data_IF_380519453156
#
_entry.id   IF_380519453156
#
_cell.length_a   1.000
_cell.length_b   1.000
_cell.length_c   1.000
_cell.angle_alpha   90.00
_cell.angle_beta   90.00
_cell.angle_gamma   90.00
#
_symmetry.space_group_name_H-M   'P 1'
#
loop_
_entity.id
_entity.type
_entity.pdbx_description
1 polymer ?
#
# COMPACT_ATOMS: atom_id res chain seq x y z
N UNK A 1 -11.21 -8.35 16.30
CA UNK A 1 -11.92 -7.52 15.19
C UNK A 1 -10.87 -6.04 15.01
N UNK A 2 -10.57 -5.90 13.68
CA UNK A 2 -9.49 -5.05 13.72
C UNK A 2 -9.97 -4.47 13.27
N UNK A 3 -9.25 -3.16 14.13
CA UNK A 3 -9.65 -1.41 13.52
C UNK A 3 -8.81 -1.09 12.57
N UNK A 4 -9.29 -0.14 11.65
CA UNK A 4 -9.11 0.35 10.60
C UNK A 4 -8.69 1.57 11.70
N UNK A 5 -7.45 1.93 10.90
CA UNK A 5 -7.06 3.57 11.21
C UNK A 5 -7.48 4.64 10.17
N UNK A 6 -7.91 6.12 10.74
CA UNK A 6 -8.71 6.81 9.90
C UNK A 6 -7.94 7.22 8.87
N UNK A 7 -8.78 7.94 7.75
CA UNK A 7 -7.80 8.41 6.46
C UNK A 7 -7.08 9.72 7.29
N UNK A 8 -6.93 10.60 8.12
CA UNK A 8 -6.56 11.61 8.89
C UNK A 8 -5.13 10.90 9.06
N UNK A 9 -5.08 9.65 9.75
CA UNK A 9 -3.95 9.02 10.43
C UNK A 9 -2.75 8.32 9.36
N UNK A 10 -4.06 7.81 7.94
CA UNK A 10 -3.16 7.07 6.86
C UNK A 10 -2.42 7.62 6.40
N UNK A 11 -3.31 9.03 6.09
CA UNK A 11 -2.46 10.13 5.15
C UNK A 11 -1.19 10.84 5.41
N UNK A 12 -1.17 10.80 7.04
CA UNK A 12 0.03 11.11 7.47
C UNK A 12 1.37 10.14 7.97
N UNK A 13 0.88 8.58 7.69
CA UNK A 13 1.25 7.79 8.26
C UNK A 13 2.82 7.73 7.38
N UNK A 14 4.09 7.31 7.85
CA UNK A 14 5.27 6.39 7.02
C UNK A 14 4.72 5.14 6.33
N UNK A 15 4.06 4.44 7.22
CA UNK A 15 3.58 3.33 6.62
C UNK A 15 2.07 2.79 6.48
N UNK A 16 2.18 1.89 5.61
CA UNK A 16 0.27 2.06 5.55
C UNK A 16 0.32 0.09 4.82
N UNK A 17 -0.25 0.00 5.29
CA UNK A 17 -1.24 -1.65 4.43
C UNK A 17 -1.71 -1.67 3.34
N UNK A 18 -2.15 -2.57 2.51
CA UNK A 18 -2.38 -3.13 1.14
C UNK A 18 -4.06 -2.04 1.36
N UNK A 19 -4.08 -2.56 2.46
CA UNK A 19 -5.55 -2.58 2.64
C UNK A 19 -5.99 -0.58 2.58
N UNK A 20 -4.64 -0.29 3.42
CA UNK A 20 -5.20 1.56 3.81
C UNK A 20 -4.19 2.00 2.34
N UNK A 21 -3.39 1.45 1.76
CA UNK A 21 -3.73 1.69 -0.03
C UNK A 21 -4.48 1.70 -0.94
N UNK A 22 -5.89 0.78 -0.57
CA UNK A 22 -6.84 0.88 -1.30
C UNK A 22 -7.76 2.06 -1.15
N UNK A 23 -7.35 2.39 0.35
CA UNK A 23 -8.54 3.53 0.43
C UNK A 23 -8.20 4.43 0.62
N UNK A 24 -6.35 4.89 0.16
CA UNK A 24 -5.76 6.10 -0.50
C UNK A 24 -5.81 6.24 -2.14
N UNK A 25 -5.36 5.05 -2.55
CA UNK A 25 -5.51 5.41 -4.22
C UNK A 25 -6.94 4.82 -4.59
N UNK A 26 -7.48 4.49 -4.34
CA UNK A 26 -9.28 3.70 -4.73
C UNK A 26 -8.80 2.85 -5.52
N UNK A 27 -7.58 2.14 -5.85
CA UNK A 27 -7.45 0.85 -6.84
C UNK A 27 -7.80 -0.23 -6.09
N UNK A 28 -8.21 -1.17 -7.22
CA UNK A 28 -8.61 -2.97 -5.82
C UNK A 28 -7.31 -3.44 -5.45
N UNK A 29 -7.76 -4.31 -4.36
CA UNK A 29 -7.15 -4.89 -3.05
C UNK A 29 -6.10 -5.79 -4.52
N UNK A 30 -6.94 -6.53 -5.23
CA UNK A 30 -6.35 -7.16 -6.37
C UNK A 30 -5.34 -6.76 -7.20
N UNK A 31 -5.42 -5.23 -7.83
CA UNK A 31 -4.79 -4.70 -8.49
C UNK A 31 -3.29 -4.35 -7.87
N UNK A 32 -3.44 -3.70 -6.42
CA UNK A 32 -2.14 -3.33 -5.62
C UNK A 32 -1.93 -4.58 -5.64
N UNK A 33 -2.27 -5.85 -5.08
CA UNK A 33 -1.31 -7.50 -4.64
C UNK A 33 -0.94 -8.01 -6.16
N UNK A 34 -1.62 -7.55 -6.89
CA UNK A 34 -0.79 -8.09 -8.08
C UNK A 34 0.63 -7.28 -8.53
N UNK A 35 0.53 -5.81 -8.35
CA UNK A 35 1.52 -4.85 -8.51
C UNK A 35 2.78 -5.57 -7.74
N UNK A 36 2.45 -5.91 -6.46
CA UNK A 36 3.61 -6.46 -4.97
C UNK A 36 4.12 -7.48 -5.67
N UNK A 37 3.32 -8.82 -5.66
CA UNK A 37 3.99 -9.78 -6.50
C UNK A 37 4.66 -10.10 -7.71
N UNK A 38 4.34 -8.90 -8.51
CA UNK A 38 5.49 -8.80 -9.87
C UNK A 38 6.05 -7.89 -9.46
N UNK A 39 6.18 -7.73 -8.34
CA UNK A 39 7.75 -6.99 -7.99
C UNK A 39 7.61 -5.48 -8.04
N UNK A 40 6.45 -4.68 -8.48
CA UNK A 40 6.66 -2.91 -9.21
C UNK A 40 6.04 -2.54 -7.61
N UNK A 41 5.51 -2.70 -6.75
CA UNK A 41 5.37 -2.23 -5.80
C UNK A 41 6.23 -3.04 -4.18
N UNK A 42 7.17 -2.16 -4.18
CA UNK A 42 8.10 -2.56 -3.18
C UNK A 42 7.47 -3.04 -1.76
N UNK A 43 7.79 -3.69 -0.46
CA UNK A 43 6.85 -3.82 0.48
C UNK A 43 7.98 -3.90 1.19
N UNK A 44 7.73 -3.65 2.90
CA UNK A 44 8.64 -4.66 3.95
C UNK A 44 7.30 -5.35 4.97
N UNK A 45 8.99 -6.10 4.89
CA UNK A 45 7.84 -7.36 6.18
C UNK A 45 8.71 -7.53 7.55
N UNK A 46 8.46 -7.16 8.37
CA UNK A 46 9.40 -7.08 9.89
C UNK A 46 9.40 -9.16 10.00
N UNK A 47 10.32 -9.71 10.44
CA UNK A 47 10.86 -10.61 11.39
C UNK A 47 9.57 -11.08 12.13
N UNK A 48 8.97 -12.27 11.77
CA UNK A 48 8.12 -12.88 12.65
C UNK A 48 6.70 -12.14 12.57
N UNK A 49 6.53 -10.99 11.52
CA UNK A 49 5.45 -10.42 11.22
C UNK A 49 4.93 -10.57 9.84
N UNK A 50 3.86 -11.34 9.61
CA UNK A 50 3.73 -11.74 8.22
C UNK A 50 3.01 -10.72 7.52
N UNK A 51 2.10 -9.40 8.21
CA UNK A 51 1.94 -8.42 7.55
C UNK A 51 2.56 -7.52 6.64
N UNK A 52 2.69 -7.29 5.70
CA UNK A 52 3.39 -6.42 4.88
C UNK A 52 3.06 -5.06 5.06
N UNK A 53 3.96 -4.16 4.99
CA UNK A 53 3.90 -2.67 5.03
C UNK A 53 4.52 -1.86 3.97
N UNK A 54 4.21 -0.62 3.51
CA UNK A 54 4.36 -0.16 2.39
C UNK A 54 4.96 0.94 2.75
N UNK A 55 5.72 1.40 2.39
CA UNK A 55 5.88 3.30 2.84
C UNK A 55 5.26 4.01 1.44
N UNK A 56 4.07 4.69 2.64
CA UNK A 56 3.19 5.73 2.04
C UNK A 56 3.57 6.14 0.57
N UNK A 57 4.55 6.97 1.16
CA UNK A 57 4.61 8.05 -0.45
C UNK A 57 5.40 7.65 -1.29
N UNK A 58 6.26 6.55 -1.16
CA UNK A 58 6.86 5.84 -2.02
C UNK A 58 5.78 5.06 -2.92
N UNK A 59 5.00 4.40 -2.35
CA UNK A 59 4.24 3.88 -2.73
C UNK A 59 2.74 4.18 -3.61
N UNK A 60 2.74 5.59 -3.68
CA UNK A 60 1.56 6.27 -3.80
C UNK A 60 2.36 6.74 -5.44
N UNK A 61 3.43 7.15 -5.14
CA UNK A 61 4.03 7.83 -6.69
C UNK A 61 4.64 6.38 -7.32
N UNK A 62 4.86 5.06 -7.16
CA UNK A 62 4.73 4.00 -7.51
C UNK A 62 3.36 3.83 -8.44
N UNK A 63 2.55 4.14 -7.47
CA UNK A 63 1.37 3.42 -8.35
C UNK A 63 1.06 4.76 -9.51
N UNK A 64 1.06 5.86 -9.13
CA UNK A 64 0.78 6.96 -10.25
C UNK A 64 1.64 6.74 -11.42
N UNK A 65 3.05 6.13 -11.43
CA UNK A 65 3.77 5.81 -12.46
C UNK A 65 3.18 4.89 -13.45
N UNK A 66 2.75 3.77 -12.30
CA UNK A 66 2.68 2.18 -12.87
C UNK A 66 1.12 2.61 -13.66
N UNK A 67 0.18 3.54 -13.57
CA UNK A 67 -1.32 3.77 -14.05
C UNK A 67 -0.58 4.77 -14.84
N UNK A 68 -0.23 5.45 -15.08
CA UNK A 68 0.59 6.35 -15.82
C UNK A 68 0.53 6.01 -17.43
N UNK A 69 1.62 4.41 -16.94
CA UNK A 69 2.22 3.93 -18.70
C UNK A 69 0.77 2.79 -18.67
N UNK A 70 -0.34 3.05 -18.53
CA UNK A 70 -1.16 2.42 -19.20
C UNK A 70 -2.05 2.89 -20.64
#
# INVERSE_FOLDING_TARGET
>A
MSRQRSMEVIEQAEYVTIGELVRLTAVRYSTLKFYTEEGMLPFEQAEGNLTRRYRRVESLERIAQIRRLR
#
